data_IF_227629180242
#
_entry.id   IF_227629180242
#
_cell.length_a   1.000
_cell.length_b   1.000
_cell.length_c   1.000
_cell.angle_alpha   90.00
_cell.angle_beta   90.00
_cell.angle_gamma   90.00
#
_symmetry.space_group_name_H-M   'P 1'
#
loop_
_entity.id
_entity.type
_entity.pdbx_description
1 polymer ?
#
# COMPACT_ATOMS: atom_id res chain seq x y z
N UNK A 1 -24.50 -7.89 -4.44
CA UNK A 1 -23.74 -8.19 -5.86
C UNK A 1 -22.33 -8.91 -5.43
N UNK A 2 -21.48 -7.61 -5.57
CA UNK A 2 -20.36 -8.43 -5.52
C UNK A 2 -19.42 -8.93 -4.19
N UNK A 3 -19.90 -8.85 -2.78
CA UNK A 3 -19.49 -9.98 -1.75
C UNK A 3 -20.42 -10.99 -1.97
N UNK A 4 -21.45 -11.00 -2.13
CA UNK A 4 -21.56 -12.16 -2.49
C UNK A 4 -21.22 -13.18 -4.11
N UNK A 5 -20.89 -12.70 -4.79
CA UNK A 5 -20.16 -13.22 -5.59
C UNK A 5 -18.87 -13.94 -5.12
N UNK A 6 -18.39 -13.02 -4.92
CA UNK A 6 -16.79 -13.13 -3.86
C UNK A 6 -17.18 -14.44 -2.63
N UNK A 7 -17.84 -14.37 -2.03
CA UNK A 7 -18.53 -15.42 -0.95
C UNK A 7 -18.76 -17.02 -1.51
N UNK A 8 -19.02 -16.60 -3.03
CA UNK A 8 -19.09 -18.10 -3.77
C UNK A 8 -18.08 -18.45 -4.74
N UNK A 9 -17.22 -17.89 -4.72
CA UNK A 9 -16.34 -18.21 -5.48
C UNK A 9 -14.89 -19.15 -4.73
N UNK A 10 -14.50 -19.99 -4.88
CA UNK A 10 -12.95 -20.90 -4.48
C UNK A 10 -12.39 -20.27 -3.56
N UNK A 11 -11.57 -19.06 -3.84
CA UNK A 11 -10.83 -18.43 -3.82
C UNK A 11 -10.74 -17.63 -2.35
N UNK A 12 -12.31 -17.46 -1.83
CA UNK A 12 -12.88 -16.72 -0.82
C UNK A 12 -12.80 -17.82 0.24
N UNK A 13 -12.21 -18.47 0.24
CA UNK A 13 -11.95 -20.00 1.40
C UNK A 13 -10.63 -19.85 1.77
N UNK A 14 -9.52 -19.11 1.43
CA UNK A 14 -8.02 -18.60 1.67
C UNK A 14 -7.97 -17.48 2.53
N UNK A 15 -7.55 -18.06 3.24
CA UNK A 15 -7.38 -17.00 4.32
C UNK A 15 -6.28 -15.86 4.00
N UNK A 16 -6.71 -14.66 3.85
CA UNK A 16 -6.20 -13.69 3.86
C UNK A 16 -6.41 -12.30 4.71
N UNK A 17 -7.13 -12.71 5.99
CA UNK A 17 -7.08 -11.45 7.24
C UNK A 17 -6.27 -11.15 7.31
N UNK A 18 -4.97 -11.63 7.41
CA UNK A 18 -3.93 -10.80 8.04
C UNK A 18 -3.67 -9.94 7.06
N UNK A 19 -3.24 -10.06 6.11
CA UNK A 19 -2.93 -9.64 4.56
C UNK A 19 -3.82 -8.37 4.40
N UNK A 20 -5.22 -8.51 4.77
CA UNK A 20 -6.51 -7.45 4.51
C UNK A 20 -5.87 -6.08 5.33
N UNK A 21 -5.88 -6.97 6.72
CA UNK A 21 -5.75 -6.10 7.95
C UNK A 21 -4.51 -4.78 7.73
N UNK A 22 -3.27 -5.77 7.49
CA UNK A 22 -1.98 -5.19 6.63
C UNK A 22 -2.06 -4.40 5.92
N UNK A 23 -3.00 -4.07 4.52
CA UNK A 23 -3.04 -3.79 3.74
C UNK A 23 -4.04 -2.39 4.14
N UNK A 24 -4.98 -2.42 4.98
CA UNK A 24 -5.78 -1.23 5.55
C UNK A 24 -5.03 -0.68 6.41
N UNK A 25 -4.12 -0.85 6.62
CA UNK A 25 -2.89 -0.15 8.04
C UNK A 25 -1.97 0.84 7.16
N UNK A 26 -1.87 -0.15 6.20
CA UNK A 26 -0.30 0.32 5.18
C UNK A 26 -0.96 1.65 4.76
N UNK A 27 -2.46 1.22 3.68
CA UNK A 27 -3.31 2.21 3.52
C UNK A 27 -3.35 3.83 3.88
N UNK A 28 -4.05 3.44 5.27
CA UNK A 28 -4.45 4.36 6.19
C UNK A 28 -2.90 5.49 6.53
N UNK A 29 -1.89 4.86 6.74
CA UNK A 29 -0.52 5.57 6.91
C UNK A 29 -0.09 6.52 5.49
N UNK A 30 -0.37 5.79 4.44
CA UNK A 30 -0.19 6.94 3.58
C UNK A 30 -1.29 7.53 3.48
N UNK A 31 -2.65 8.14 3.86
CA UNK A 31 -3.69 8.82 3.59
C UNK A 31 -2.81 9.87 4.79
N UNK A 32 -2.52 9.08 6.12
CA UNK A 32 -1.97 10.24 6.82
C UNK A 32 -0.95 11.09 6.19
N UNK A 33 -0.15 10.55 5.90
CA UNK A 33 1.42 10.78 5.28
C UNK A 33 1.00 11.97 3.77
N UNK A 34 0.43 11.55 2.87
CA UNK A 34 -0.16 12.33 1.98
C UNK A 34 -1.06 13.98 2.98
N UNK A 35 -1.81 13.88 3.46
CA UNK A 35 -2.66 14.53 4.47
C UNK A 35 -1.61 15.74 4.96
N UNK A 36 -0.94 15.34 5.77
CA UNK A 36 0.59 16.03 6.22
C UNK A 36 1.52 16.74 5.12
N UNK A 37 1.53 15.88 3.78
CA UNK A 37 2.34 16.48 2.87
C UNK A 37 1.44 18.32 2.10
N UNK A 38 0.23 18.10 2.18
CA UNK A 38 -0.80 18.93 1.36
C UNK A 38 -0.59 20.02 2.79
N UNK A 39 -0.65 19.24 3.89
CA UNK A 39 -0.36 20.93 4.89
C UNK A 39 0.48 21.40 4.81
N UNK A 40 1.48 20.70 4.30
CA UNK A 40 3.08 21.57 4.47
C UNK A 40 3.38 22.16 3.07
N UNK A 41 2.44 21.75 2.45
CA UNK A 41 2.40 22.42 1.04
C UNK A 41 1.54 23.73 0.44
N UNK A 42 0.83 23.21 1.36
CA UNK A 42 -0.35 24.57 1.59
C UNK A 42 0.28 25.95 2.35
N UNK A 43 1.04 25.57 3.30
CA UNK A 43 1.90 26.69 4.09
C UNK A 43 2.81 26.69 3.54
N UNK A 44 3.70 26.44 2.05
CA UNK A 44 4.76 26.18 1.49
C UNK A 44 5.71 26.08 2.28
N UNK A 45 5.68 24.90 3.18
CA UNK A 45 6.95 24.49 3.94
C UNK A 45 7.33 23.41 3.70
N UNK A 46 8.39 23.84 2.90
CA UNK A 46 9.29 22.37 2.16
C UNK A 46 10.75 22.50 2.64
N UNK A 47 10.41 21.68 4.16
CA UNK A 47 11.36 21.66 5.15
C UNK A 47 11.82 20.93 5.20
N UNK A 48 12.95 20.07 5.96
CA UNK A 48 13.00 18.66 6.37
C UNK A 48 12.16 17.62 6.68
N UNK A 49 11.21 17.73 7.32
CA UNK A 49 9.66 17.09 7.66
C UNK A 49 9.39 16.93 6.08
N UNK A 50 9.09 18.05 5.59
CA UNK A 50 8.56 17.89 3.79
C UNK A 50 9.00 16.88 2.98
N UNK A 51 10.57 16.44 3.52
CA UNK A 51 11.50 15.63 2.56
C UNK A 51 10.67 14.45 3.39
N UNK A 52 11.38 14.28 4.44
CA UNK A 52 10.97 13.59 5.05
C UNK A 52 9.57 12.13 4.91
N UNK A 53 8.84 12.93 4.81
CA UNK A 53 7.37 12.44 4.21
C UNK A 53 7.02 12.30 2.91
N UNK A 54 7.85 12.76 2.13
CA UNK A 54 7.94 12.85 0.43
C UNK A 54 8.76 10.93 0.50
N UNK A 55 9.52 10.56 1.77
CA UNK A 55 10.68 9.82 1.50
C UNK A 55 9.62 8.98 2.12
N UNK A 56 8.88 8.62 3.12
CA UNK A 56 7.96 7.91 4.03
C UNK A 56 7.13 7.37 2.39
N UNK A 57 6.84 8.45 1.37
CA UNK A 57 5.42 7.75 0.88
C UNK A 57 5.80 6.35 -0.17
N UNK A 58 7.49 6.17 -1.04
CA UNK A 58 8.07 5.14 -1.59
C UNK A 58 8.32 3.73 -0.59
N UNK A 59 8.23 4.35 0.61
CA UNK A 59 8.72 3.42 1.70
C UNK A 59 7.17 2.76 1.85
N UNK A 60 6.44 3.18 2.14
CA UNK A 60 5.17 2.76 2.44
C UNK A 60 4.13 2.39 1.32
N UNK A 61 4.76 2.69 0.12
CA UNK A 61 4.24 1.90 -1.11
C UNK A 61 4.74 0.84 -1.62
N UNK A 62 6.26 0.88 -1.37
CA UNK A 62 6.85 -0.60 -1.20
C UNK A 62 6.49 -2.12 -0.57
N UNK A 63 6.08 -1.12 0.87
CA UNK A 63 5.06 -2.45 1.84
C UNK A 63 3.54 -2.51 1.50
N UNK A 64 3.48 -2.00 1.03
CA UNK A 64 1.56 -1.80 0.37
C UNK A 64 2.09 -2.90 -0.97
N UNK A 65 2.74 -2.91 -1.72
CA UNK A 65 3.06 -3.75 -3.19
C UNK A 65 3.43 -5.34 -2.61
N UNK A 66 4.50 -5.12 -1.69
CA UNK A 66 5.01 -6.46 -1.19
C UNK A 66 3.22 -7.14 -0.96
N UNK A 67 2.79 -6.47 0.50
CA UNK A 67 1.07 -7.06 0.40
C UNK A 67 0.11 -7.72 -0.09
N UNK A 68 0.09 -6.37 -1.36
CA UNK A 68 -0.85 -7.22 -2.50
C UNK A 68 -0.09 -8.54 -3.36
N UNK A 69 1.21 -8.42 -3.16
CA UNK A 69 1.55 -9.57 -3.82
C UNK A 69 1.44 -10.94 -2.91
N UNK A 70 1.67 -10.63 -1.96
CA UNK A 70 1.32 -11.71 -0.58
C UNK A 70 -0.07 -12.61 -0.78
N UNK A 71 -1.42 -10.88 -0.97
CA UNK A 71 -2.71 -11.77 -1.27
C UNK A 71 -2.75 -12.40 -2.81
N UNK A 72 -1.97 -11.52 -3.60
CA UNK A 72 -2.16 -12.37 -5.06
C UNK A 72 -1.62 -13.71 -5.17
N UNK A 73 0.01 -14.00 -4.39
CA UNK A 73 -0.03 -15.34 -4.42
C UNK A 73 -0.75 -16.52 -3.81
N UNK A 74 -1.41 -15.76 -2.53
CA UNK A 74 -1.91 -17.05 -1.97
C UNK A 74 -3.41 -17.19 -2.36
N UNK A 75 -3.98 -15.79 -3.39
CA UNK A 75 -5.46 -16.28 -4.23
C UNK A 75 -4.53 -17.09 -5.39
N UNK A 76 -3.48 -17.55 -5.42
CA UNK A 76 -3.10 -18.33 -7.14
C UNK A 76 -3.35 -17.44 -8.22
N UNK A 77 -3.31 -15.71 -8.15
CA UNK A 77 -3.60 -15.01 -9.27
C UNK A 77 -2.00 -15.31 -10.35
N UNK A 78 -2.71 -15.17 -11.58
CA UNK A 78 -1.65 -15.53 -12.39
C UNK A 78 -1.02 -13.96 -13.01
N UNK A 79 -1.86 -12.93 -12.78
CA UNK A 79 -1.68 -11.74 -12.87
C UNK A 79 -0.93 -11.15 -11.55
N UNK A 80 0.69 -11.11 -11.70
CA UNK A 80 1.52 -10.44 -10.49
C UNK A 80 1.88 -8.86 -11.10
N UNK A 81 1.59 -7.92 -10.37
CA UNK A 81 1.87 -6.66 -10.95
C UNK A 81 3.00 -6.48 -10.33
N UNK A 82 4.03 -6.50 -11.38
CA UNK A 82 5.58 -6.26 -10.64
C UNK A 82 5.68 -4.16 -11.45
N UNK A 83 6.15 -3.50 -9.94
CA UNK A 83 6.59 -2.45 -10.69
C UNK A 83 8.00 -2.29 -10.41
N UNK A 84 8.57 -1.83 -11.53
CA UNK A 84 10.01 -1.55 -11.89
C UNK A 84 10.20 -0.21 -11.52
N UNK A 85 11.07 -0.41 -9.77
CA UNK A 85 11.27 1.21 -9.06
C UNK A 85 12.94 0.96 -9.09
N UNK A 86 13.59 1.62 -8.76
CA UNK A 86 14.60 2.19 -8.41
C UNK A 86 14.85 2.00 -6.94
N UNK A 87 15.62 1.17 -6.84
CA UNK A 87 16.06 0.67 -4.94
C UNK A 87 16.56 1.87 -4.16
N UNK A 88 15.36 2.89 -3.60
CA UNK A 88 15.55 3.72 -3.38
C UNK A 88 15.71 3.64 -1.50
N UNK A 89 16.10 2.33 -1.24
CA UNK A 89 16.69 1.80 0.29
C UNK A 89 17.87 2.34 0.37
N UNK A 90 18.23 2.56 -0.65
CA UNK A 90 20.40 3.08 -0.43
C UNK A 90 20.54 4.99 -0.07
N UNK A 91 20.47 5.80 1.33
CA UNK A 91 20.32 6.86 1.03
C UNK A 91 20.54 7.07 2.85
#
# INVERSE_FOLDING_TARGET
LLEQTWQAHPAARTDIAAERAALKQVNAALWDIEDRIRLKEKAQAFDAEFIALARAVYFRNDERAAIKRAINLKLGSRLIEEKSYHDYRAG
#
